data_IF_852890403280
#
_entry.id   IF_852890403280
#
_cell.length_a   1.000
_cell.length_b   1.000
_cell.length_c   1.000
_cell.angle_alpha   90.00
_cell.angle_beta   90.00
_cell.angle_gamma   90.00
#
_symmetry.space_group_name_H-M   'P 1'
#
loop_
_entity.id
_entity.type
_entity.pdbx_description
1 polymer ?
#
# COMPACT_ATOMS: atom_id res chain seq x y z
N UNK A 1 -10.19 11.40 -1.47
CA UNK A 1 -9.42 11.32 0.04
C UNK A 1 -8.10 11.15 -0.55
N UNK A 2 -6.59 11.57 -0.97
CA UNK A 2 -5.44 10.50 -0.62
C UNK A 2 -4.84 10.02 0.68
N UNK A 3 -4.29 9.43 0.67
CA UNK A 3 -3.54 8.41 2.06
C UNK A 3 -2.70 8.13 1.54
N UNK A 4 -1.24 8.47 2.35
CA UNK A 4 -0.44 7.96 1.99
C UNK A 4 0.10 7.43 3.34
N UNK A 5 0.52 5.90 3.09
CA UNK A 5 1.05 4.94 4.83
C UNK A 5 2.67 4.57 4.58
N UNK A 6 3.02 5.06 5.65
CA UNK A 6 4.54 4.87 5.49
C UNK A 6 4.54 3.05 6.42
N UNK A 7 5.42 2.57 5.83
CA UNK A 7 5.50 0.70 6.68
C UNK A 7 4.49 0.11 5.95
N UNK A 8 3.77 0.61 4.10
CA UNK A 8 2.76 -0.39 3.99
C UNK A 8 2.86 -1.73 3.49
N UNK A 9 4.20 -2.21 3.25
CA UNK A 9 4.18 -3.62 3.38
C UNK A 9 4.06 -4.35 3.91
N UNK A 10 4.04 -3.65 5.51
CA UNK A 10 3.46 -4.72 6.81
C UNK A 10 1.86 -5.38 6.43
N UNK A 11 1.82 -6.74 6.94
CA UNK A 11 0.74 -6.99 6.86
C UNK A 11 -0.62 -6.40 7.45
N UNK A 12 -0.43 -6.10 8.39
CA UNK A 12 -1.56 -4.63 8.81
C UNK A 12 -1.82 -3.81 7.89
N UNK A 13 -0.73 -3.31 7.70
CA UNK A 13 -1.03 -1.99 7.05
C UNK A 13 -1.32 -1.93 5.60
N UNK A 14 -1.21 -3.29 4.83
CA UNK A 14 -1.30 -3.68 3.39
C UNK A 14 -2.85 -3.67 3.53
N UNK A 15 -3.13 -4.60 4.17
CA UNK A 15 -5.46 -4.49 4.07
C UNK A 15 -5.64 -3.63 4.99
N UNK A 16 -5.20 -2.55 5.96
CA UNK A 16 -5.84 -0.97 5.65
C UNK A 16 -5.71 -0.51 4.28
N UNK A 17 -4.58 -0.61 3.61
CA UNK A 17 -4.43 0.26 2.39
C UNK A 17 -5.85 -0.70 1.41
N UNK A 18 -5.41 -2.08 1.21
CA UNK A 18 -6.16 -2.28 0.87
C UNK A 18 -8.18 -1.78 0.99
N UNK A 19 -8.44 -2.08 2.03
CA UNK A 19 -9.78 -1.85 2.89
C UNK A 19 -10.21 -0.15 2.51
N UNK A 20 -9.14 0.65 2.31
CA UNK A 20 -8.71 1.84 2.07
C UNK A 20 -9.34 2.35 0.51
N UNK A 21 -8.57 1.48 0.07
CA UNK A 21 -8.28 1.52 -1.52
C UNK A 21 -10.19 1.41 -1.92
N UNK A 22 -10.99 0.03 -1.61
CA UNK A 22 -12.16 -0.12 -1.86
C UNK A 22 -13.25 0.45 -1.37
N UNK A 23 -13.21 1.73 -0.50
CA UNK A 23 -13.65 2.82 0.55
C UNK A 23 -13.47 3.48 -0.94
N UNK A 24 -12.69 3.87 -2.02
CA UNK A 24 -12.35 4.48 -3.60
C UNK A 24 -11.34 5.99 -2.83
N UNK A 25 -10.74 5.15 -1.72
CA UNK A 25 -9.32 6.70 -1.34
C UNK A 25 -8.35 6.29 -2.22
N UNK A 26 -8.09 7.21 -2.98
CA UNK A 26 -6.54 7.32 -3.83
C UNK A 26 -5.33 7.06 -2.39
N UNK A 27 -4.81 5.57 -2.36
CA UNK A 27 -3.91 5.35 -1.08
C UNK A 27 -2.50 4.72 -2.41
N UNK A 28 -1.71 5.12 -1.56
CA UNK A 28 -0.64 5.48 -2.15
C UNK A 28 0.62 5.04 -0.82
N UNK A 29 2.09 4.36 -0.65
CA UNK A 29 2.92 4.01 0.72
C UNK A 29 3.81 4.43 -0.08
N UNK A 30 4.88 3.89 1.15
CA UNK A 30 6.06 4.34 1.34
C UNK A 30 6.98 3.16 2.20
N UNK A 31 7.62 2.22 2.05
CA UNK A 31 8.49 1.40 2.90
C UNK A 31 9.90 1.30 2.58
N UNK A 32 10.76 0.93 3.90
CA UNK A 32 11.87 0.37 3.54
C UNK A 32 12.07 -0.82 2.74
N UNK A 33 11.42 -1.50 2.79
CA UNK A 33 11.62 -2.62 1.97
C UNK A 33 10.30 -3.28 1.51
N UNK A 34 10.27 -2.86 0.22
CA UNK A 34 9.25 -2.91 -0.78
C UNK A 34 9.78 -4.76 -1.61
N UNK A 35 9.06 -5.81 -1.01
CA UNK A 35 9.36 -6.85 -1.47
C UNK A 35 8.12 -8.13 -1.79
N UNK A 36 7.90 -9.43 -2.58
CA UNK A 36 7.09 -9.58 -3.13
C UNK A 36 6.86 -10.78 -1.46
N UNK A 37 5.33 -11.36 -1.35
CA UNK A 37 3.94 -11.07 -2.41
C UNK A 37 3.61 -9.57 -1.63
N UNK A 38 4.15 -9.01 -1.16
CA UNK A 38 3.08 -7.57 -0.35
C UNK A 38 3.33 -7.02 -1.59
N UNK A 39 4.00 -6.80 -1.87
CA UNK A 39 4.44 -5.47 -3.08
C UNK A 39 3.54 -5.70 -4.15
N UNK A 40 3.77 -6.77 -5.03
CA UNK A 40 2.84 -7.11 -6.19
C UNK A 40 1.32 -7.27 -5.32
N UNK A 41 1.06 -7.93 -4.76
CA UNK A 41 -0.44 -7.30 -4.52
C UNK A 41 -1.24 -6.16 -4.29
N UNK A 42 -0.17 -4.61 -3.29
CA UNK A 42 -0.55 -3.69 -3.23
C UNK A 42 -0.45 -2.96 -4.64
N UNK A 43 0.40 -3.20 -5.55
CA UNK A 43 0.11 -2.90 -6.93
C UNK A 43 -0.72 -3.50 -8.11
N UNK A 44 -1.03 -4.19 -7.98
CA UNK A 44 -2.24 -5.19 -8.89
C UNK A 44 -3.55 -4.51 -8.38
N UNK A 45 -3.45 -4.15 -7.23
CA UNK A 45 -4.49 -2.97 -6.47
C UNK A 45 -4.57 -1.55 -7.16
N UNK A 46 -3.74 -1.69 -7.46
CA UNK A 46 -3.19 0.30 -8.11
C UNK A 46 -2.67 0.90 -6.89
N UNK A 47 -1.94 0.23 -6.33
CA UNK A 47 -1.41 1.29 -5.06
C UNK A 47 -0.04 1.50 -5.01
N UNK A 48 0.09 2.83 -5.32
CA UNK A 48 1.71 3.06 -5.51
C UNK A 48 2.68 2.79 -4.39
N UNK A 49 3.33 2.48 -4.60
CA UNK A 49 4.28 1.96 -3.65
C UNK A 49 5.68 2.66 -4.09
N UNK A 50 6.66 3.09 -3.15
CA UNK A 50 7.78 3.84 -2.82
C UNK A 50 8.85 3.15 -1.75
N UNK A 51 9.82 3.64 -2.48
CA UNK A 51 11.17 2.62 -1.76
C UNK A 51 11.56 4.21 -0.88
N UNK A 52 12.17 4.75 0.24
CA UNK A 52 12.75 5.15 1.43
C UNK A 52 13.74 4.69 1.75
#
# INVERSE_FOLDING_TARGET
MHIHILGICGTFMGGIALLAKEQGHHVTGADLNVYPPMSTQLSEQGITLHQS
#
